data_IF_913582347135
#
_entry.id   IF_913582347135
#
_cell.length_a   1.000
_cell.length_b   1.000
_cell.length_c   1.000
_cell.angle_alpha   90.00
_cell.angle_beta   90.00
_cell.angle_gamma   90.00
#
_symmetry.space_group_name_H-M   'P 1'
#
loop_
_entity.id
_entity.type
_entity.pdbx_description
1 polymer ?
#
# COMPACT_ATOMS: atom_id res chain seq x y z
N UNK A 1 5.03 -32.60 -1.97
CA UNK A 1 4.63 -31.75 -1.41
C UNK A 1 4.32 -30.33 -1.80
N UNK A 2 3.04 -29.74 -1.86
CA UNK A 2 2.84 -28.79 -2.30
C UNK A 2 2.53 -27.17 -1.50
N UNK A 3 3.41 -26.86 -2.02
CA UNK A 3 3.62 -25.69 -0.91
C UNK A 3 2.81 -24.79 -1.22
N UNK A 4 1.65 -23.79 -1.22
CA UNK A 4 0.82 -22.79 -0.69
C UNK A 4 0.77 -21.72 -2.05
N UNK A 5 0.03 -22.39 -3.01
CA UNK A 5 -0.03 -22.05 -4.12
C UNK A 5 -1.59 -20.96 -4.43
N UNK A 6 -1.81 -21.04 -3.09
CA UNK A 6 -3.12 -19.91 -2.87
C UNK A 6 -2.70 -18.47 -2.41
N UNK A 7 -2.51 -17.46 -3.58
CA UNK A 7 -1.97 -15.83 -3.34
C UNK A 7 -3.29 -15.93 -2.42
N UNK A 8 -3.73 -16.03 -1.54
CA UNK A 8 -4.46 -15.57 -0.39
C UNK A 8 -4.50 -14.54 0.43
N UNK A 9 -3.12 -14.50 0.68
CA UNK A 9 -2.26 -13.73 1.72
C UNK A 9 -2.35 -11.83 0.99
N UNK A 10 -2.35 -12.31 -0.63
CA UNK A 10 -2.52 -11.14 -1.69
C UNK A 10 -4.15 -10.12 -1.23
N UNK A 11 -5.05 -11.18 -1.04
CA UNK A 11 -5.91 -10.30 -0.14
C UNK A 11 -5.98 -9.63 0.92
N UNK A 12 -5.51 -9.28 1.84
CA UNK A 12 -5.09 -8.39 2.81
C UNK A 12 -4.30 -7.35 2.68
N UNK A 13 -3.91 -7.46 1.15
CA UNK A 13 -3.26 -6.15 0.69
C UNK A 13 -3.86 -4.86 0.04
N UNK A 14 -5.19 -5.88 -0.22
CA UNK A 14 -5.78 -5.14 -1.12
C UNK A 14 -6.35 -3.65 -0.32
N UNK A 15 -6.28 -2.53 -0.98
CA UNK A 15 -6.69 -1.20 -0.28
C UNK A 15 -8.00 -0.93 0.45
N UNK A 16 -7.83 -0.54 2.08
CA UNK A 16 -8.74 -0.23 2.54
C UNK A 16 -9.81 1.15 2.49
N UNK A 17 -10.70 1.49 2.42
CA UNK A 17 -11.39 2.76 2.11
C UNK A 17 -11.58 3.00 0.94
N UNK A 18 -11.21 2.30 -0.07
CA UNK A 18 -11.87 2.54 -1.76
C UNK A 18 -11.78 4.15 -1.65
N UNK A 19 -12.07 4.82 -2.51
CA UNK A 19 -11.56 6.28 -3.60
C UNK A 19 -11.93 7.05 -1.85
N UNK A 20 -12.41 7.06 -1.01
CA UNK A 20 -12.51 7.72 -0.01
C UNK A 20 -10.91 8.21 0.94
N UNK A 21 -10.60 7.26 0.69
CA UNK A 21 -9.03 7.29 1.26
C UNK A 21 -7.91 7.55 0.16
N UNK A 22 -8.39 7.04 -0.97
CA UNK A 22 -7.28 6.56 -2.07
C UNK A 22 -7.11 7.50 -3.09
N UNK A 23 -8.54 8.16 -3.25
CA UNK A 23 -8.52 9.07 -4.28
C UNK A 23 -9.59 8.98 -5.66
N UNK A 24 -9.59 9.26 -5.90
CA UNK A 24 -10.56 8.90 -7.20
C UNK A 24 -9.79 9.21 -8.65
N UNK A 25 -10.14 9.07 -9.49
CA UNK A 25 -9.55 9.67 -11.21
C UNK A 25 -9.49 11.46 -11.32
N UNK A 26 -9.64 11.69 -10.26
CA UNK A 26 -9.93 13.43 -10.72
C UNK A 26 -9.37 13.78 -9.05
N UNK A 27 -8.97 13.42 -8.08
CA UNK A 27 -7.93 13.71 -6.79
C UNK A 27 -7.30 12.89 -6.51
N UNK A 28 -6.47 12.95 -5.78
CA UNK A 28 -5.90 12.04 -4.83
C UNK A 28 -5.20 13.38 -3.20
N UNK A 29 -4.91 12.25 -2.33
CA UNK A 29 -4.62 13.02 -0.65
C UNK A 29 -3.09 13.62 -1.27
N UNK A 30 -2.34 13.06 -1.77
CA UNK A 30 -0.89 13.05 -2.16
C UNK A 30 -0.61 13.67 -3.31
N UNK A 31 -1.65 14.57 -3.79
CA UNK A 31 -1.31 15.67 -4.89
C UNK A 31 -0.68 17.05 -5.06
N UNK A 32 0.38 17.12 -5.45
CA UNK A 32 1.54 17.94 -5.45
C UNK A 32 2.41 17.34 -5.01
N UNK A 33 2.76 16.08 -4.70
CA UNK A 33 4.12 14.99 -4.58
C UNK A 33 4.58 15.23 -5.47
N UNK A 34 5.99 15.73 -5.12
CA UNK A 34 7.42 15.93 -6.20
C UNK A 34 8.08 15.07 -5.91
N UNK A 35 9.11 14.10 -6.86
CA UNK A 35 9.57 13.15 -6.65
C UNK A 35 11.15 14.00 -7.11
N UNK A 36 11.77 14.04 -5.71
CA UNK A 36 12.86 14.40 -5.51
C UNK A 36 14.14 13.81 -6.83
N UNK A 37 14.65 14.79 -7.42
CA UNK A 37 15.74 14.64 -8.62
C UNK A 37 16.78 14.08 -8.20
N UNK A 38 17.11 12.73 -7.43
CA UNK A 38 18.37 12.12 -7.33
C UNK A 38 18.54 11.35 -8.57
N UNK A 39 19.52 12.04 -9.59
CA UNK A 39 20.54 11.67 -10.24
C UNK A 39 20.59 9.65 -10.17
N UNK A 40 20.11 8.96 -9.87
CA UNK A 40 21.10 7.52 -10.12
C UNK A 40 21.42 7.53 -11.03
N UNK A 41 22.60 7.18 -10.73
CA UNK A 41 23.71 6.98 -11.80
C UNK A 41 23.59 5.49 -12.63
N UNK A 42 23.00 5.72 -13.97
CA UNK A 42 22.45 4.26 -14.55
C UNK A 42 23.95 3.35 -14.59
N UNK A 43 24.34 2.59 -14.33
CA UNK A 43 24.52 1.54 -14.43
C UNK A 43 24.24 0.83 -15.44
N UNK A 44 24.33 0.94 -16.54
CA UNK A 44 23.80 0.05 -18.10
C UNK A 44 24.69 -1.08 -17.77
N UNK A 45 23.97 -2.00 -18.25
CA UNK A 45 23.95 -3.55 -17.94
C UNK A 45 23.45 -4.07 -19.56
N UNK A 46 24.50 -4.14 -20.54
CA UNK A 46 24.39 -4.59 -22.23
C UNK A 46 23.38 -5.38 -21.87
N UNK A 47 22.38 -5.79 -22.71
CA UNK A 47 21.98 -7.01 -23.77
C UNK A 47 21.70 -8.24 -23.34
N UNK A 48 20.45 -8.38 -22.78
CA UNK A 48 20.00 -9.79 -23.46
C UNK A 48 18.82 -9.70 -24.40
N UNK A 49 19.54 -10.14 -25.55
CA UNK A 49 18.72 -10.77 -26.86
C UNK A 49 18.15 -11.93 -26.54
N UNK A 50 16.54 -12.02 -26.08
CA UNK A 50 16.04 -13.45 -25.65
C UNK A 50 15.67 -14.03 -27.03
N UNK A 51 16.13 -14.29 -27.81
CA UNK A 51 15.87 -15.29 -29.48
C UNK A 51 14.65 -15.81 -29.02
N UNK A 52 13.80 -15.71 -29.90
CA UNK A 52 12.48 -16.19 -30.41
C UNK A 52 12.26 -17.61 -30.52
N UNK A 53 11.06 -18.58 -29.52
CA UNK A 53 11.05 -19.61 -30.04
C UNK A 53 9.84 -20.07 -29.84
N UNK A 54 9.48 -20.09 -31.61
CA UNK A 54 7.83 -20.54 -31.80
C UNK A 54 8.07 -22.00 -31.17
N UNK A 55 7.44 -22.38 -30.24
CA UNK A 55 7.33 -23.52 -29.84
C UNK A 55 6.16 -23.95 -29.92
N UNK A 56 5.37 -24.56 -30.73
CA UNK A 56 3.78 -25.30 -31.14
C UNK A 56 3.58 -25.89 -29.76
N UNK A 57 2.72 -25.23 -28.58
CA UNK A 57 2.25 -26.15 -27.11
C UNK A 57 1.17 -25.90 -27.36
N UNK A 58 0.13 -26.76 -27.39
CA UNK A 58 -1.43 -26.87 -26.10
C UNK A 58 -0.68 -25.98 -25.31
N UNK A 59 -1.67 -25.40 -24.25
CA UNK A 59 -1.72 -24.84 -23.67
C UNK A 59 -1.80 -25.92 -22.42
N UNK A 60 -0.80 -25.86 -22.01
CA UNK A 60 -0.22 -27.03 -20.58
C UNK A 60 0.51 -26.46 -19.44
N UNK A 61 -0.07 -25.81 -19.29
CA UNK A 61 0.30 -25.31 -17.41
C UNK A 61 -0.45 -23.97 -17.10
N UNK A 62 -0.95 -24.27 -15.66
CA UNK A 62 -2.00 -23.29 -14.45
C UNK A 62 -2.98 -22.94 -15.25
N UNK A 63 -3.95 -23.80 -14.48
CA UNK A 63 -5.52 -22.56 -15.02
C UNK A 63 -5.59 -22.30 -13.77
N UNK A 64 -5.44 -20.68 -13.75
CA UNK A 64 -5.80 -19.80 -12.99
C UNK A 64 -7.53 -19.67 -13.62
N UNK A 65 -8.38 -18.55 -12.40
CA UNK A 65 -9.48 -18.59 -12.33
C UNK A 65 -10.00 -17.60 -13.81
N UNK A 66 -9.26 -16.46 -13.79
CA UNK A 66 -8.85 -15.13 -14.87
C UNK A 66 -9.31 -15.91 -16.29
N UNK A 67 -8.61 -17.81 -16.36
CA UNK A 67 -8.92 -17.84 -18.04
C UNK A 67 -10.42 -18.47 -17.69
N UNK A 68 -11.25 -18.42 -16.24
CA UNK A 68 -12.52 -18.21 -17.11
C UNK A 68 -13.61 -17.15 -17.55
N UNK A 69 -12.78 -15.67 -17.17
CA UNK A 69 -13.48 -14.87 -17.89
C UNK A 69 -13.50 -14.74 -19.67
N UNK A 70 -12.77 -15.27 -20.35
CA UNK A 70 -12.70 -15.35 -21.82
C UNK A 70 -12.38 -14.11 -22.17
N UNK A 71 -11.87 -14.46 -23.49
CA UNK A 71 -11.50 -13.33 -24.16
C UNK A 71 -12.38 -11.72 -24.47
N UNK A 72 -13.85 -11.80 -24.10
CA UNK A 72 -14.80 -11.27 -24.43
C UNK A 72 -14.53 -10.10 -23.13
N UNK A 73 -15.09 -11.11 -22.09
CA UNK A 73 -14.60 -10.10 -20.47
C UNK A 73 -13.17 -9.65 -20.60
N UNK A 74 -12.31 -10.07 -20.97
CA UNK A 74 -10.73 -9.15 -21.09
C UNK A 74 -10.77 -8.66 -21.80
N UNK A 75 -11.49 -8.03 -23.04
CA UNK A 75 -12.08 -7.46 -23.83
C UNK A 75 -12.54 -6.21 -23.10
N UNK A 76 -13.65 -6.26 -22.65
CA UNK A 76 -14.20 -5.29 -21.36
C UNK A 76 -13.28 -5.11 -20.55
N UNK A 77 -12.52 -5.81 -19.67
CA UNK A 77 -12.09 -4.99 -18.77
C UNK A 77 -10.65 -3.85 -19.59
N UNK A 78 -10.20 -4.55 -20.18
CA UNK A 78 -9.55 -3.88 -21.21
C UNK A 78 -10.25 -2.09 -21.44
N UNK A 79 -11.45 -2.19 -22.11
CA UNK A 79 -12.37 -1.09 -22.38
C UNK A 79 -12.47 -0.41 -21.71
N UNK A 80 -12.64 -0.31 -20.28
CA UNK A 80 -13.07 0.43 -19.11
C UNK A 80 -11.79 1.19 -18.43
N UNK A 81 -10.13 1.29 -19.49
CA UNK A 81 -9.04 1.82 -19.13
C UNK A 81 -8.91 2.10 -17.45
N UNK A 82 -9.44 2.63 -16.94
CA UNK A 82 -8.94 2.96 -15.69
C UNK A 82 -9.80 2.52 -14.66
N UNK A 83 -9.13 2.04 -13.06
CA UNK A 83 -9.53 1.19 -12.14
C UNK A 83 -9.19 1.88 -10.91
N UNK A 84 -9.78 2.16 -9.96
CA UNK A 84 -9.83 2.86 -8.60
C UNK A 84 -9.82 1.88 -7.62
N UNK A 85 -9.51 2.51 -6.29
CA UNK A 85 -9.31 1.51 -5.31
C UNK A 85 -10.79 0.91 -4.79
N UNK A 86 -11.77 1.96 -4.89
CA UNK A 86 -12.96 1.25 -5.21
C UNK A 86 -13.19 -0.31 -6.05
N UNK A 87 -13.49 0.27 -7.39
CA UNK A 87 -13.55 -0.71 -8.78
C UNK A 87 -12.63 -1.33 -8.82
N UNK A 88 -11.38 -1.63 -8.29
CA UNK A 88 -10.55 -2.60 -8.42
C UNK A 88 -11.31 -4.05 -7.97
N UNK A 89 -12.29 -3.68 -6.40
CA UNK A 89 -12.57 -4.61 -5.86
C UNK A 89 -13.64 -5.58 -6.85
N UNK A 90 -14.23 -4.90 -7.40
CA UNK A 90 -15.53 -5.25 -7.85
C UNK A 90 -15.05 -5.56 -9.40
N UNK A 91 -13.51 -5.21 -10.37
CA UNK A 91 -12.96 -6.31 -10.91
C UNK A 91 -12.53 -7.86 -10.62
N UNK A 92 -12.03 -7.59 -9.70
CA UNK A 92 -11.61 -8.81 -8.56
C UNK A 92 -12.75 -9.64 -8.93
N UNK A 93 -13.87 -9.34 -7.80
CA UNK A 93 -15.56 -10.67 -7.96
C UNK A 93 -15.31 -10.78 -9.78
N UNK A 94 -15.70 -10.06 -10.43
CA UNK A 94 -15.97 -10.43 -11.85
C UNK A 94 -14.23 -11.26 -12.31
N UNK A 95 -13.07 -10.99 -11.94
CA UNK A 95 -11.79 -11.63 -12.48
C UNK A 95 -11.89 -12.93 -12.00
N UNK A 96 -11.64 -12.61 -10.49
CA UNK A 96 -11.22 -14.35 -9.99
C UNK A 96 -12.66 -14.28 -8.63
N UNK A 97 -13.63 -14.73 -8.86
CA UNK A 97 -15.27 -14.90 -8.24
C UNK A 97 -14.49 -15.93 -7.06
N UNK A 98 -13.76 -16.93 -7.05
CA UNK A 98 -13.42 -17.71 -6.08
C UNK A 98 -12.55 -17.52 -4.94
N UNK A 99 -11.64 -16.64 -5.60
CA UNK A 99 -10.72 -15.91 -4.69
C UNK A 99 -11.69 -15.10 -3.65
N UNK A 100 -12.28 -14.10 -4.56
CA UNK A 100 -13.21 -13.17 -3.97
C UNK A 100 -14.28 -13.70 -2.85
N UNK A 101 -14.39 -14.75 -3.17
CA UNK A 101 -15.88 -15.65 -2.01
C UNK A 101 -14.88 -16.18 -0.79
N UNK A 102 -13.83 -16.64 -1.02
CA UNK A 102 -12.52 -16.37 0.05
C UNK A 102 -12.72 -15.24 0.82
N UNK A 103 -12.12 -14.26 0.61
CA UNK A 103 -11.37 -13.24 0.81
C UNK A 103 -12.57 -12.36 1.69
N UNK A 104 -14.11 -12.39 0.93
CA UNK A 104 -14.71 -11.28 1.99
C UNK A 104 -15.62 -12.46 3.14
N UNK A 105 -15.12 -13.55 2.99
CA UNK A 105 -15.78 -14.41 3.94
C UNK A 105 -14.91 -13.90 5.51
N UNK A 106 -13.92 -13.49 4.70
CA UNK A 106 -12.72 -13.19 5.85
C UNK A 106 -12.07 -11.88 6.33
N UNK A 107 -12.36 -10.91 4.99
CA UNK A 107 -11.56 -9.49 5.27
C UNK A 107 -12.90 -8.67 4.56
N UNK A 108 -13.02 -7.44 4.54
CA UNK A 108 -13.56 -5.97 4.34
C UNK A 108 -12.57 -5.05 4.04
N UNK A 109 -13.28 -4.53 2.88
CA UNK A 109 -12.50 -3.37 2.41
C UNK A 109 -12.99 -2.15 2.84
N UNK A 110 -14.17 -2.02 3.38
CA UNK A 110 -15.37 -0.21 3.42
C UNK A 110 -14.64 0.17 4.42
N UNK A 111 -15.87 1.41 4.78
CA UNK A 111 -15.72 1.94 6.02
C UNK A 111 -16.98 2.01 6.87
N UNK A 112 -16.93 2.16 7.93
CA UNK A 112 -17.79 1.88 9.16
C UNK A 112 -18.72 3.25 9.19
N UNK A 113 -20.00 2.98 8.59
CA UNK A 113 -20.67 4.34 8.90
C UNK A 113 -20.99 4.23 10.41
N UNK A 114 -21.38 3.14 10.84
CA UNK A 114 -21.94 3.39 12.60
C UNK A 114 -20.86 2.52 13.06
N UNK A 115 -20.32 2.56 13.66
CA UNK A 115 -19.53 2.03 14.75
C UNK A 115 -20.15 0.65 15.84
N UNK A 116 -21.79 1.40 15.94
CA UNK A 116 -22.29 0.31 17.15
C UNK A 116 -22.85 -0.92 16.74
N UNK A 117 -22.77 -0.83 15.42
CA UNK A 117 -23.71 -2.02 14.40
C UNK A 117 -22.87 -3.12 14.64
N UNK A 118 -24.03 -4.58 15.22
CA UNK A 118 -23.49 -5.00 15.85
C UNK A 118 -22.64 -6.18 14.63
N UNK A 119 -22.94 -5.95 13.49
CA UNK A 119 -22.27 -6.45 12.13
C UNK A 119 -20.69 -6.82 12.26
N UNK A 120 -20.46 -5.52 13.34
CA UNK A 120 -18.61 -5.25 13.13
C UNK A 120 -18.04 -6.23 14.44
N UNK A 121 -19.07 -6.79 15.44
CA UNK A 121 -18.41 -8.10 16.04
C UNK A 121 -17.84 -9.22 15.48
N UNK A 122 -18.22 -9.19 13.86
CA UNK A 122 -18.08 -10.07 13.15
C UNK A 122 -16.15 -10.18 12.86
N UNK A 123 -15.68 -11.72 12.95
CA UNK A 123 -14.35 -11.11 13.14
C UNK A 123 -13.94 -11.12 11.43
N UNK A 124 -14.02 -11.16 10.67
CA UNK A 124 -14.30 -10.48 8.74
C UNK A 124 -13.92 -9.20 9.29
N UNK A 125 -13.98 -8.26 9.76
CA UNK A 125 -13.92 -6.38 10.14
C UNK A 125 -13.00 -5.98 11.04
N UNK A 126 -12.29 -7.14 12.25
CA UNK A 126 -11.09 -6.73 12.82
C UNK A 126 -9.84 -6.30 12.56
N UNK A 127 -9.67 -6.97 11.37
CA UNK A 127 -8.60 -6.31 11.00
C UNK A 127 -8.59 -5.19 10.08
N UNK A 128 -9.94 -5.06 9.51
CA UNK A 128 -9.98 -3.39 8.76
C UNK A 128 -10.12 -2.32 10.26
N UNK A 129 -8.99 -1.21 10.11
CA UNK A 129 -8.60 -0.02 10.87
C UNK A 129 -10.04 0.76 11.07
N UNK A 130 -10.68 0.71 9.70
CA UNK A 130 -11.78 1.71 9.29
C UNK A 130 -13.02 0.78 9.97
N UNK A 131 -13.24 0.07 10.10
CA UNK A 131 -14.56 -0.94 10.53
C UNK A 131 -14.20 -1.37 12.39
N UNK A 132 -12.87 -1.12 12.46
CA UNK A 132 -13.18 -1.17 14.09
C UNK A 132 -12.82 -0.04 15.02
N UNK A 133 -13.20 -0.17 16.36
CA UNK A 133 -12.84 0.84 17.44
C UNK A 133 -11.72 0.29 17.55
N UNK A 134 -10.61 1.33 18.91
CA UNK A 134 -9.58 1.15 19.34
C UNK A 134 -10.61 1.04 21.04
N UNK A 135 -9.77 -0.39 21.61
CA UNK A 135 -10.24 -0.62 23.03
C UNK A 135 -10.54 0.62 24.02
N UNK A 136 -11.14 0.26 24.88
CA UNK A 136 -11.08 1.50 26.12
C UNK A 136 -9.81 1.15 26.92
N UNK A 137 -8.86 1.90 26.76
CA UNK A 137 -7.52 1.84 27.26
C UNK A 137 -6.72 3.77 27.36
N UNK A 138 -7.63 4.44 28.07
CA UNK A 138 -7.03 5.79 28.26
C UNK A 138 -5.88 6.12 28.50
N UNK A 139 -4.89 5.10 29.52
CA UNK A 139 -3.72 5.27 29.54
C UNK A 139 -2.88 4.85 28.58
N UNK A 140 -3.27 4.00 27.82
CA UNK A 140 -2.68 3.69 26.33
C UNK A 140 -2.11 4.71 25.98
N UNK A 141 -0.95 4.42 25.73
CA UNK A 141 -0.21 5.43 24.25
C UNK A 141 -0.54 4.10 22.88
N UNK A 142 -0.55 4.80 22.01
CA UNK A 142 0.10 4.47 20.31
C UNK A 142 0.79 4.58 19.35
N UNK A 143 1.91 4.21 19.32
CA UNK A 143 3.27 4.50 18.75
C UNK A 143 3.24 4.23 17.20
N UNK A 144 3.35 5.07 15.69
CA UNK A 144 3.18 4.53 14.76
C UNK A 144 4.22 4.91 14.17
N UNK A 145 5.07 3.56 13.80
CA UNK A 145 6.67 3.68 13.52
C UNK A 145 6.70 3.04 11.72
N UNK A 146 7.05 4.44 11.06
CA UNK A 146 7.28 4.19 9.67
C UNK A 146 8.42 5.00 8.92
N UNK A 147 8.97 4.13 7.76
CA UNK A 147 9.53 5.06 6.77
C UNK A 147 9.42 5.94 5.94
N UNK A 148 10.13 7.26 5.36
CA UNK A 148 9.69 8.20 4.61
C UNK A 148 10.70 8.63 3.57
N UNK A 149 10.42 9.27 2.49
CA UNK A 149 11.90 9.42 1.65
C UNK A 149 12.24 8.57 0.70
N UNK A 150 11.40 7.72 0.74
CA UNK A 150 11.49 6.42 -0.91
C UNK A 150 10.55 6.86 -1.77
N UNK A 151 10.95 6.88 -3.04
CA UNK A 151 9.57 6.67 -3.88
C UNK A 151 9.23 4.82 -3.61
N UNK A 152 7.56 5.12 -3.59
CA UNK A 152 6.76 3.98 -3.54
C UNK A 152 5.83 3.81 -4.30
N UNK A 153 5.70 3.14 -5.00
CA UNK A 153 4.39 2.53 -6.01
C UNK A 153 2.99 2.88 -5.18
N UNK A 154 2.36 3.39 -6.41
CA UNK A 154 0.95 3.86 -5.99
C UNK A 154 -0.60 3.40 -7.21
N UNK A 155 0.09 3.19 -7.93
CA UNK A 155 -0.64 2.83 -9.32
C UNK A 155 0.00 2.23 -10.53
N UNK A 156 -0.26 1.64 -11.29
CA UNK A 156 0.47 0.91 -12.70
C UNK A 156 -0.35 1.10 -14.01
N UNK A 157 0.30 1.35 -14.65
CA UNK A 157 0.01 1.61 -16.31
C UNK A 157 0.40 0.42 -16.63
N UNK A 158 -0.89 -0.58 -17.13
CA UNK A 158 -1.14 -1.93 -18.31
C UNK A 158 -0.99 -1.93 -19.31
N UNK A 159 -0.94 -2.67 -20.28
CA UNK A 159 -0.79 -2.77 -21.58
C UNK A 159 -1.95 -4.61 -21.87
N UNK A 160 -2.14 -4.43 -22.65
CA UNK A 160 -2.97 -6.07 -23.09
C UNK A 160 -1.54 -6.56 -23.85
N UNK A 161 -1.78 -7.90 -23.45
CA UNK A 161 -0.73 -8.98 -23.76
C UNK A 161 -1.40 -9.57 -25.31
N UNK A 162 -0.50 -9.20 -26.34
CA UNK A 162 -0.84 -10.07 -27.69
C UNK A 162 -1.37 -11.25 -27.56
N UNK A 163 -0.71 -11.88 -26.50
CA UNK A 163 -1.02 -13.47 -26.76
C UNK A 163 -2.01 -14.31 -25.37
N UNK A 164 -3.04 -12.86 -25.32
CA UNK A 164 -3.83 -13.22 -24.16
C UNK A 164 -4.42 -14.42 -24.13
N UNK A 165 -4.31 -15.68 -25.06
CA UNK A 165 -5.39 -16.60 -25.24
C UNK A 165 -4.41 -17.64 -24.13
N UNK A 166 -3.20 -18.01 -23.84
CA UNK A 166 -2.77 -18.36 -23.02
C UNK A 166 -1.68 -18.11 -22.24
N UNK A 167 -1.69 -16.87 -21.92
CA UNK A 167 -0.64 -16.05 -20.96
C UNK A 167 -1.62 -15.04 -20.26
N UNK A 168 -0.82 -14.27 -18.69
CA UNK A 168 -1.46 -13.29 -18.90
C UNK A 168 -2.19 -12.43 -19.15
N UNK A 169 -3.30 -11.79 -19.06
CA UNK A 169 -3.45 -10.57 -20.26
C UNK A 169 -3.39 -9.32 -19.84
N UNK A 170 -3.05 -8.81 -18.91
CA UNK A 170 -2.52 -7.31 -18.61
C UNK A 170 -1.09 -7.68 -18.29
N UNK A 171 -0.37 -6.97 -18.77
CA UNK A 171 1.30 -6.51 -17.91
C UNK A 171 1.77 -5.34 -17.56
N UNK A 172 2.56 -5.10 -16.59
CA UNK A 172 2.59 -3.72 -16.32
C UNK A 172 3.50 -2.64 -18.12
N UNK A 173 3.27 -1.73 -18.43
CA UNK A 173 3.63 -1.19 -19.38
C UNK A 173 4.85 -0.48 -18.75
N UNK A 174 6.12 -1.43 -19.03
CA UNK A 174 7.37 -0.70 -18.48
C UNK A 174 8.09 0.33 -19.37
N UNK A 175 7.14 0.51 -20.71
CA UNK A 175 7.82 1.55 -21.81
C UNK A 175 7.08 2.91 -21.18
N UNK A 176 5.92 2.93 -20.30
CA UNK A 176 5.62 4.20 -20.16
C UNK A 176 6.56 4.82 -19.06
N UNK A 177 6.92 6.21 -19.21
CA UNK A 177 7.71 7.21 -17.95
C UNK A 177 7.67 8.60 -18.50
N UNK A 178 7.56 8.89 -17.06
CA UNK A 178 7.24 10.31 -17.16
C UNK A 178 7.59 11.04 -16.30
N UNK A 179 8.41 11.70 -16.09
CA UNK A 179 9.49 12.61 -14.83
C UNK A 179 8.69 13.43 -14.46
N UNK A 180 7.76 14.34 -15.27
CA UNK A 180 6.84 14.61 -13.99
C UNK A 180 5.80 15.15 -13.21
N UNK A 181 5.26 13.64 -13.78
CA UNK A 181 4.64 12.77 -12.94
C UNK A 181 4.85 11.46 -11.83
N UNK A 182 6.25 11.51 -11.65
CA UNK A 182 6.65 10.46 -10.89
C UNK A 182 6.31 8.88 -11.10
N UNK A 183 6.07 8.71 -12.94
CA UNK A 183 5.81 7.27 -13.66
C UNK A 183 7.36 6.66 -13.82
N UNK A 184 7.65 5.76 -13.59
CA UNK A 184 9.32 5.07 -14.05
C UNK A 184 8.21 3.44 -14.37
N UNK A 185 8.51 3.07 -15.77
CA UNK A 185 8.49 1.88 -15.96
C UNK A 185 7.05 1.52 -16.10
N UNK A 186 6.38 2.28 -15.72
CA UNK A 186 5.21 1.93 -15.54
C UNK A 186 4.00 1.99 -14.17
N UNK A 187 4.76 2.50 -13.52
CA UNK A 187 4.65 2.86 -11.79
C UNK A 187 4.51 3.94 -11.25
N UNK A 188 3.49 4.77 -10.46
CA UNK A 188 3.66 5.96 -10.69
C UNK A 188 3.81 5.36 -9.24
N UNK A 189 4.85 6.71 -8.42
CA UNK A 189 5.41 6.57 -7.10
C UNK A 189 4.81 7.76 -6.26
N UNK A 190 5.24 7.53 -5.11
CA UNK A 190 4.52 8.67 -4.26
C UNK A 190 5.41 8.46 -2.65
N UNK A 191 5.62 9.14 -1.55
CA UNK A 191 6.05 9.54 -0.47
C UNK A 191 5.74 7.96 0.02
N UNK A 192 7.35 7.38 1.10
CA UNK A 192 6.74 6.03 1.71
C UNK A 192 7.90 5.40 1.97
N UNK A 193 8.14 4.05 1.69
CA UNK A 193 9.33 3.12 2.46
C UNK A 193 9.54 2.45 1.38
N UNK A 194 9.30 2.67 0.29
CA UNK A 194 9.80 2.22 -0.98
C UNK A 194 8.62 0.50 -1.21
N UNK A 195 7.94 0.53 -0.57
CA UNK A 195 6.93 -0.52 -0.47
C UNK A 195 5.26 0.00 -0.07
N UNK A 196 5.38 0.33 1.32
CA UNK A 196 4.07 0.77 1.73
C UNK A 196 4.03 2.32 1.20
N UNK A 197 3.42 3.26 0.74
CA UNK A 197 2.89 4.65 1.21
C UNK A 197 2.57 5.18 2.52
N UNK A 198 3.18 6.41 2.76
CA UNK A 198 2.91 6.76 3.97
C UNK A 198 1.17 6.97 4.55
N UNK A 199 0.38 7.92 3.32
CA UNK A 199 -0.62 7.79 3.31
C UNK A 199 -1.30 6.50 4.35
N UNK A 200 -0.63 4.71 4.01
CA UNK A 200 -1.11 3.58 4.28
C UNK A 200 -0.73 3.63 5.40
N UNK A 201 0.54 3.86 5.96
CA UNK A 201 1.01 3.90 7.35
C UNK A 201 1.20 4.78 8.26
N UNK A 202 0.56 6.02 7.80
CA UNK A 202 0.27 7.02 8.78
C UNK A 202 -0.98 7.47 9.22
N UNK A 203 -2.08 7.39 8.09
CA UNK A 203 -3.35 7.80 7.67
C UNK A 203 -4.32 7.64 9.15
N UNK A 204 -4.05 6.35 9.50
CA UNK A 204 -5.06 6.10 11.30
C UNK A 204 -4.21 7.04 12.32
N UNK A 205 -2.86 7.13 12.20
CA UNK A 205 -2.45 7.73 13.59
C UNK A 205 -2.41 9.15 13.59
N UNK A 206 -2.40 9.35 12.18
CA UNK A 206 -2.67 11.35 12.00
C UNK A 206 -4.05 11.96 12.12
N UNK A 207 -4.96 11.40 11.87
CA UNK A 207 -6.10 11.60 11.61
C UNK A 207 -7.29 10.73 12.47
N UNK A 208 -7.53 9.77 11.97
CA UNK A 208 -8.84 8.67 12.29
C UNK A 208 -8.78 8.74 13.67
N UNK A 209 -7.40 7.85 14.23
CA UNK A 209 -7.56 7.84 15.94
C UNK A 209 -6.93 8.95 16.23
N UNK A 210 -6.50 10.16 15.69
CA UNK A 210 -6.02 11.38 16.54
C UNK A 210 -7.26 12.23 17.64
N UNK A 211 -6.97 12.14 18.45
CA UNK A 211 -8.33 12.41 19.76
C UNK A 211 -9.00 11.94 19.68
N UNK A 212 -10.23 11.99 20.16
CA UNK A 212 -11.58 11.83 20.49
C UNK A 212 -12.42 11.52 19.09
N UNK A 213 -12.31 10.19 18.59
CA UNK A 213 -13.62 10.59 16.99
C UNK A 213 -14.25 9.06 17.85
N UNK A 214 -14.86 8.49 16.36
CA UNK A 214 -15.67 6.81 16.18
C UNK A 214 -14.53 6.10 15.79
N UNK A 215 -13.99 6.26 15.87
CA UNK A 215 -12.47 5.20 15.80
C UNK A 215 -12.02 5.17 17.21
N UNK A 216 -11.50 6.33 17.86
CA UNK A 216 -10.65 6.51 18.82
C UNK A 216 -11.79 7.10 20.14
N UNK A 217 -12.98 6.10 20.52
CA UNK A 217 -13.83 6.75 21.44
C UNK A 217 -13.34 6.85 22.59
N UNK A 218 -12.27 6.46 23.16
CA UNK A 218 -11.44 6.30 24.77
C UNK A 218 -10.69 7.44 24.77
N UNK A 219 -10.45 8.37 23.27
CA UNK A 219 -9.21 9.39 23.01
C UNK A 219 -7.53 8.80 23.42
N UNK A 220 -7.94 7.64 23.27
CA UNK A 220 -5.93 6.99 23.35
C UNK A 220 -4.98 7.95 22.71
N UNK A 221 -4.05 8.42 23.49
CA UNK A 221 -3.37 9.30 22.77
C UNK A 221 -2.22 8.96 21.66
N UNK A 222 -2.29 9.13 20.51
CA UNK A 222 -1.48 8.83 19.21
C UNK A 222 -0.23 9.30 18.72
N UNK A 223 0.72 8.64 18.66
CA UNK A 223 1.92 9.52 18.57
C UNK A 223 2.65 8.87 16.69
N UNK A 224 2.94 9.90 15.87
CA UNK A 224 3.13 9.56 14.39
C UNK A 224 5.06 10.28 14.65
N UNK A 225 5.66 8.72 14.26
CA UNK A 225 7.11 9.08 14.31
C UNK A 225 7.70 8.30 13.11
N UNK A 226 8.31 8.81 12.40
CA UNK A 226 8.66 8.86 10.98
C UNK A 226 10.15 8.96 11.08
N UNK A 227 10.58 8.14 10.06
CA UNK A 227 12.20 7.95 9.76
C UNK A 227 12.31 8.20 8.06
N UNK A 228 13.44 9.39 8.35
CA UNK A 228 13.31 9.63 7.03
C UNK A 228 14.97 9.19 6.54
N UNK A 229 14.81 8.38 5.54
CA UNK A 229 15.17 7.87 4.54
C UNK A 229 16.64 8.55 4.49
N UNK A 230 17.87 8.11 4.97
CA UNK A 230 19.18 9.37 4.46
C UNK A 230 20.26 7.53 4.03
N UNK A 231 20.86 7.76 2.71
CA UNK A 231 21.81 7.12 2.23
C UNK A 231 23.18 7.27 2.81
N UNK A 232 23.67 5.82 3.19
CA UNK A 232 24.84 6.64 3.69
C UNK A 232 25.60 6.98 3.02
N UNK A 233 26.59 8.03 3.78
CA UNK A 233 27.19 9.05 3.13
C UNK A 233 28.89 8.41 2.77
N UNK A 234 29.13 7.27 3.35
CA UNK A 234 30.38 6.63 2.71
C UNK A 234 30.42 5.20 2.32
N UNK A 235 30.85 4.47 0.99
CA UNK A 235 30.65 3.15 0.77
C UNK A 235 31.28 2.26 2.19
N UNK A 236 31.88 2.43 3.54
CA UNK A 236 32.29 2.08 4.51
C UNK A 236 31.33 2.11 5.49
N UNK A 237 29.96 2.52 5.42
CA UNK A 237 29.29 2.57 6.38
C UNK A 237 28.59 1.13 6.06
N UNK A 238 28.38 0.46 5.37
CA UNK A 238 27.60 -0.64 5.18
C UNK A 238 26.23 -0.27 4.78
N UNK A 239 25.39 -1.09 4.73
CA UNK A 239 23.85 -0.60 5.35
C UNK A 239 23.97 0.24 6.09
N UNK A 240 23.42 1.51 5.43
CA UNK A 240 23.39 2.67 6.19
C UNK A 240 22.28 2.64 7.46
N UNK A 241 22.67 3.31 8.51
CA UNK A 241 21.97 3.48 9.92
C UNK A 241 20.61 4.35 9.90
N UNK A 242 20.58 4.84 8.95
CA UNK A 242 19.03 5.59 8.40
C UNK A 242 18.47 5.10 7.40
N UNK A 243 18.59 4.12 7.30
CA UNK A 243 17.79 3.30 6.12
C UNK A 243 16.01 2.87 6.69
N UNK A 244 15.55 2.98 5.87
CA UNK A 244 14.04 3.25 6.56
C UNK A 244 13.08 2.47 5.31
N UNK A 245 13.70 1.59 4.52
CA UNK A 245 12.94 0.43 3.94
C UNK A 245 12.51 -0.94 4.60
N UNK A 246 11.22 -1.21 4.77
CA UNK A 246 10.42 -2.38 5.46
C UNK A 246 11.22 -2.93 6.33
N UNK A 247 12.34 -3.81 5.70
CA UNK A 247 13.11 -5.05 6.85
C UNK A 247 14.29 -3.79 7.29
N UNK A 248 14.73 -3.01 6.26
CA UNK A 248 16.00 -2.23 7.20
C UNK A 248 15.84 -1.28 8.00
N UNK A 249 14.35 -1.02 8.05
CA UNK A 249 13.64 -0.25 9.11
C UNK A 249 14.00 -0.61 10.61
N UNK A 250 13.88 -1.63 10.68
CA UNK A 250 14.22 -2.56 11.98
C UNK A 250 15.63 -1.88 12.53
N UNK A 251 16.80 -1.83 11.86
CA UNK A 251 18.41 -1.48 11.81
C UNK A 251 18.08 -0.35 12.14
N UNK A 252 17.24 0.88 12.44
CA UNK A 252 17.57 2.20 11.96
C UNK A 252 18.05 2.84 13.71
N UNK A 253 19.01 3.39 13.61
CA UNK A 253 19.20 3.61 15.27
C UNK A 253 18.30 4.60 15.80
N UNK A 254 17.44 5.81 15.23
CA UNK A 254 16.42 6.12 15.68
C UNK A 254 15.34 5.39 16.56
N UNK A 255 15.04 4.53 15.44
CA UNK A 255 14.26 3.57 15.78
C UNK A 255 14.03 3.12 16.89
N UNK A 256 15.16 2.32 16.95
CA UNK A 256 15.49 1.10 17.81
C UNK A 256 16.18 2.06 19.29
N UNK A 257 16.22 3.25 19.01
CA UNK A 257 16.37 4.45 20.20
C UNK A 257 14.68 4.46 21.03
N UNK A 258 13.79 4.93 20.03
CA UNK A 258 12.74 5.00 20.09
C UNK A 258 11.82 3.86 21.21
N UNK A 259 12.04 2.91 21.11
CA UNK A 259 11.19 1.51 21.15
C UNK A 259 12.07 1.39 22.66
N UNK A 260 13.58 1.33 22.44
CA UNK A 260 14.02 1.18 24.20
C UNK A 260 13.89 2.30 25.24
N UNK A 261 13.60 3.59 24.27
CA UNK A 261 13.10 4.51 26.03
C UNK A 261 11.54 4.08 25.83
N UNK A 262 10.74 3.68 25.23
CA UNK A 262 9.28 3.03 25.10
C UNK A 262 9.46 2.31 26.53
N UNK A 263 10.10 1.46 26.07
CA UNK A 263 10.37 0.32 26.54
C UNK A 263 10.98 0.27 28.12
N UNK A 264 11.60 1.08 28.34
CA UNK A 264 11.88 2.09 29.94
C UNK A 264 11.23 2.58 30.21
N UNK A 265 9.75 2.62 30.26
CA UNK A 265 8.77 3.61 30.52
C UNK A 265 8.17 5.02 30.28
N UNK A 266 9.53 5.66 29.25
CA UNK A 266 9.32 7.16 28.42
C UNK A 266 7.85 6.91 27.79
N UNK A 267 7.45 8.23 28.10
CA UNK A 267 5.80 8.49 27.32
C UNK A 267 5.92 9.55 26.24
N UNK A 268 4.94 9.01 25.16
CA UNK A 268 5.35 10.15 23.71
C UNK A 268 5.50 11.40 24.06
N UNK A 269 5.09 11.94 25.26
CA UNK A 269 5.48 13.51 25.07
C UNK A 269 7.16 13.57 26.04
N UNK A 270 7.95 12.89 26.35
CA UNK A 270 9.26 12.61 26.85
C UNK A 270 10.41 12.36 25.71
N UNK A 271 9.24 11.68 24.93
CA UNK A 271 10.11 11.41 23.52
C UNK A 271 10.00 12.47 22.15
N UNK A 272 9.46 13.71 22.26
CA UNK A 272 9.35 15.09 21.96
C UNK A 272 7.64 14.77 20.92
N UNK A 273 7.08 13.82 21.19
CA UNK A 273 5.68 13.68 20.54
C UNK A 273 6.03 13.51 19.30
N UNK A 274 5.07 14.04 18.27
CA UNK A 274 5.16 13.66 16.82
C UNK A 274 6.32 14.17 16.07
N UNK A 275 6.81 13.27 15.47
CA UNK A 275 8.02 13.31 14.83
C UNK A 275 7.57 13.26 12.84
N UNK A 276 7.42 14.23 12.29
CA UNK A 276 7.07 13.88 11.10
C UNK A 276 7.77 14.88 9.77
N UNK A 277 8.02 14.21 9.15
CA UNK A 277 8.67 14.87 7.78
C UNK A 277 8.29 14.64 6.51
N UNK A 278 7.09 13.86 6.18
CA UNK A 278 6.05 13.73 5.44
C UNK A 278 4.88 14.79 5.53
N UNK A 279 4.03 15.06 4.81
CA UNK A 279 2.77 16.23 4.14
C UNK A 279 1.79 15.44 4.81
N UNK A 280 1.85 13.86 5.89
CA UNK A 280 0.48 13.17 5.87
C UNK A 280 -0.34 14.07 6.95
N UNK A 281 -0.46 14.85 7.46
CA UNK A 281 -1.23 16.00 8.08
C UNK A 281 -1.98 16.52 7.00
N UNK A 282 -1.34 16.89 6.56
CA UNK A 282 -1.82 17.92 4.75
C UNK A 282 -2.54 17.13 4.21
N UNK A 283 -2.24 15.75 4.04
CA UNK A 283 -2.40 14.55 2.78
C UNK A 283 -3.96 14.08 3.97
N UNK A 284 -3.51 13.94 4.81
CA UNK A 284 -5.56 13.66 5.55
C UNK A 284 -6.09 14.37 5.92
N UNK A 285 -6.03 16.24 5.87
CA UNK A 285 -6.58 16.63 5.98
C UNK A 285 -7.77 17.19 4.44
N UNK A 286 -7.22 16.71 3.47
CA UNK A 286 -7.91 16.60 2.21
C UNK A 286 -9.04 15.01 2.06
N UNK A 287 -8.68 14.02 3.08
CA UNK A 287 -9.63 13.09 2.94
C UNK A 287 -11.29 13.42 3.75
N UNK A 288 -12.14 13.49 3.01
CA UNK A 288 -13.21 13.50 3.53
C UNK A 288 -13.77 12.39 4.43
N UNK A 289 -13.04 12.30 5.45
CA UNK A 289 -14.41 10.79 6.45
C UNK A 289 -14.63 11.80 7.41
N UNK A 290 -16.16 11.40 7.99
CA UNK A 290 -16.91 11.66 9.26
C UNK A 290 -15.56 11.06 10.17
N UNK A 291 -15.55 11.65 11.27
CA UNK A 291 -14.60 10.90 12.51
C UNK A 291 -15.81 11.23 13.83
#
# INVERSE_FOLDING_TARGET
MRLSHSWDSTVSMIPRGGDTIWGSLDWSPEEGYSCDRKREMKNSTRGAVKGHRAENRTCRDLWAEYHGVGFEGTKAVADYKTYTAESIVELLHFVAPKMMARSTAHFSHGIADNMDDPKYKHYKYWSNPLETTLPNAPEMEIFSFYGTGLPTERSYVYKLSPTAECHIPFQIDSSANDEETCLKGGAYSVDGDGTVPVLSAGFMCAKAWHGKTKFNPSGIRTYVREYRHSPPTTLLEGCGTLNCAPVDIMRNFALIKDVIRIAAGASGEELGGNRVHSNIFKWSEKINLQL
#
